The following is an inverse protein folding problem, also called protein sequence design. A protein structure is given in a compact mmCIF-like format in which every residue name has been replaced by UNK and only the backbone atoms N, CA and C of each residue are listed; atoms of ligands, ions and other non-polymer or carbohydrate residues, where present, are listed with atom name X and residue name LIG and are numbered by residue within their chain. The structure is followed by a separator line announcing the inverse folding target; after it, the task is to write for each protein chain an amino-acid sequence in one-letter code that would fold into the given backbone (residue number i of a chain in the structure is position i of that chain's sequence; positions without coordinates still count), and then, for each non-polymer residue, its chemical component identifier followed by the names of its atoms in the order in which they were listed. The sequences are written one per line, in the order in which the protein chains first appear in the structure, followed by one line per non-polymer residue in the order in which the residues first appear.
data_IF_785985166939
#
_entry.id   IF_785985166939
#
_cell.length_a   1.000
_cell.length_b   1.000
_cell.length_c   1.000
_cell.angle_alpha   90.00
_cell.angle_beta   90.00
_cell.angle_gamma   90.00
#
_symmetry.space_group_name_H-M   'P 1'
#
loop_
_entity.id
_entity.type
_entity.pdbx_description
1 polymer ?
#
# COMPACT_ATOMS: atom_id res chain seq x y z
N UNK A 1 42.94 -2.12 5.54
CA UNK A 1 42.17 -0.58 4.68
C UNK A 1 43.03 -0.83 3.65
N UNK A 2 44.29 -1.95 3.01
CA UNK A 2 44.75 -1.98 1.93
C UNK A 2 43.66 -2.65 1.16
N UNK A 3 42.90 -3.55 1.17
CA UNK A 3 42.37 -5.33 0.67
C UNK A 3 41.45 -4.21 0.05
N UNK A 4 40.70 -3.57 0.13
CA UNK A 4 39.13 -2.53 -0.12
C UNK A 4 39.86 -1.79 -1.12
N UNK A 5 41.24 -0.84 -1.65
CA UNK A 5 41.71 0.32 -1.99
C UNK A 5 41.94 -1.01 -3.31
N UNK A 6 42.79 -2.04 -3.17
CA UNK A 6 42.96 -3.16 -4.02
C UNK A 6 42.18 -4.00 -5.41
N UNK A 7 40.91 -3.97 -4.59
CA UNK A 7 40.22 -4.48 -5.12
C UNK A 7 39.05 -3.56 -5.51
N UNK A 8 38.61 -2.46 -5.80
CA UNK A 8 38.49 -1.32 -5.75
C UNK A 8 39.14 -0.98 -7.60
N UNK A 9 40.26 -0.89 -7.63
CA UNK A 9 41.50 -0.26 -8.35
C UNK A 9 41.26 -1.60 -9.48
N UNK A 10 41.49 -3.26 -8.88
CA UNK A 10 41.53 -4.23 -9.79
C UNK A 10 40.33 -4.08 -10.73
N UNK A 11 38.91 -3.95 -9.89
CA UNK A 11 37.50 -4.04 -10.36
C UNK A 11 37.39 -2.96 -11.85
N UNK A 12 37.86 -1.82 -11.46
CA UNK A 12 37.64 -0.37 -12.18
C UNK A 12 38.57 -0.77 -13.59
N UNK A 13 39.58 -1.31 -13.51
CA UNK A 13 40.21 -1.48 -15.03
C UNK A 13 40.19 -2.06 -15.52
N UNK A 14 38.85 -2.63 -15.48
CA UNK A 14 38.36 -4.02 -16.59
C UNK A 14 37.25 -3.33 -17.09
N UNK A 15 37.07 -3.53 -18.23
CA UNK A 15 35.86 -2.80 -19.07
C UNK A 15 34.50 -3.98 -19.00
N UNK A 16 34.62 -5.01 -18.53
CA UNK A 16 33.63 -6.05 -18.42
C UNK A 16 32.94 -6.25 -16.70
N UNK A 17 33.81 -5.26 -15.84
CA UNK A 17 33.21 -5.09 -14.36
C UNK A 17 31.94 -4.15 -14.63
N UNK A 18 32.20 -3.06 -15.68
CA UNK A 18 31.11 -2.48 -16.17
C UNK A 18 29.81 -2.73 -15.83
N UNK A 19 29.70 -4.08 -17.37
CA UNK A 19 28.60 -4.33 -17.60
C UNK A 19 28.04 -5.10 -16.18
N UNK A 20 28.85 -5.60 -15.62
CA UNK A 20 28.75 -6.60 -14.51
C UNK A 20 27.58 -5.59 -13.16
N UNK A 21 28.52 -4.27 -13.12
CA UNK A 21 27.35 -3.06 -12.13
C UNK A 21 26.36 -2.73 -12.81
N UNK A 22 26.26 -2.64 -13.99
CA UNK A 22 24.98 -2.07 -14.61
C UNK A 22 23.50 -2.88 -14.64
N UNK A 23 24.67 -4.38 -14.99
CA UNK A 23 23.11 -5.81 -14.57
C UNK A 23 22.58 -5.70 -13.53
N UNK A 24 23.13 -5.72 -12.24
CA UNK A 24 22.80 -5.34 -10.84
C UNK A 24 21.79 -4.07 -10.32
N UNK A 25 22.57 -3.39 -11.04
CA UNK A 25 22.19 -1.95 -11.04
C UNK A 25 20.61 -1.64 -11.43
N UNK A 26 20.49 -2.52 -12.95
CA UNK A 26 19.26 -2.60 -13.59
C UNK A 26 18.17 -3.82 -12.72
N UNK A 27 18.36 -4.75 -12.06
CA UNK A 27 18.12 -5.62 -11.46
C UNK A 27 17.51 -5.12 -9.94
N UNK A 28 18.30 -4.44 -9.10
CA UNK A 28 18.02 -3.65 -8.40
C UNK A 28 16.66 -2.53 -8.84
N UNK A 29 17.07 -1.84 -9.58
CA UNK A 29 15.70 -0.99 -10.28
C UNK A 29 14.89 -1.55 -10.58
N UNK A 30 14.83 -2.33 -11.30
CA UNK A 30 13.28 -3.18 -11.50
C UNK A 30 12.56 -3.79 -10.23
N UNK A 31 13.44 -4.22 -9.36
CA UNK A 31 12.85 -4.66 -7.92
C UNK A 31 12.56 -3.26 -7.61
N UNK A 32 12.63 -2.08 -6.91
CA UNK A 32 12.47 -0.91 -6.27
C UNK A 32 11.25 -0.29 -7.16
N UNK A 33 11.33 -0.18 -8.26
CA UNK A 33 9.99 0.15 -9.10
C UNK A 33 8.74 -0.90 -9.30
N UNK A 34 8.95 -2.68 -9.15
CA UNK A 34 7.80 -3.06 -9.12
C UNK A 34 7.29 -2.69 -7.27
N UNK A 35 8.22 -2.73 -6.78
CA UNK A 35 7.55 -2.81 -5.04
C UNK A 35 6.83 -0.87 -4.74
N UNK A 36 7.23 -0.27 -5.39
CA UNK A 36 6.96 1.55 -5.60
C UNK A 36 5.43 1.10 -6.13
N UNK A 37 5.25 0.65 -7.08
CA UNK A 37 4.06 0.63 -7.84
C UNK A 37 3.00 0.26 -7.31
N UNK A 38 3.79 -1.74 -6.44
CA UNK A 38 2.86 -2.56 -5.33
C UNK A 38 2.11 -1.13 -4.55
N UNK A 39 3.30 -0.85 -3.85
CA UNK A 39 2.95 0.18 -2.41
C UNK A 39 1.84 1.32 -3.18
N UNK A 40 1.91 1.82 -3.63
CA UNK A 40 1.36 3.00 -4.49
C UNK A 40 0.02 2.43 -4.69
N UNK A 41 -0.24 1.50 -5.77
CA UNK A 41 -1.53 1.22 -5.80
C UNK A 41 -2.23 0.53 -5.03
N UNK A 42 -1.41 -0.60 -3.88
CA UNK A 42 -2.26 -0.77 -3.04
C UNK A 42 -2.55 0.48 -2.15
N UNK A 43 -1.76 1.64 -1.53
CA UNK A 43 -2.43 2.55 -1.12
C UNK A 43 -3.33 3.60 -1.44
N UNK A 44 -3.26 3.45 -2.94
CA UNK A 44 -4.38 4.18 -3.91
C UNK A 44 -5.51 3.42 -4.07
N UNK A 45 -5.49 2.24 -3.64
CA UNK A 45 -6.80 1.54 -3.23
C UNK A 45 -7.62 1.41 -2.23
N UNK A 46 -6.59 1.40 -1.10
CA UNK A 46 -7.02 1.42 0.51
C UNK A 46 -7.67 2.83 0.39
N UNK A 47 -7.37 3.69 -0.41
CA UNK A 47 -8.05 5.04 0.30
C UNK A 47 -9.03 5.20 -0.67
N UNK A 48 -9.47 4.75 -1.58
CA UNK A 48 -10.43 4.66 -2.43
C UNK A 48 -11.43 3.74 -1.79
N UNK A 49 -11.15 2.70 -1.72
CA UNK A 49 -12.13 1.56 -0.94
C UNK A 49 -12.82 2.08 0.29
N UNK A 50 -12.00 3.24 1.56
CA UNK A 50 -12.64 3.33 2.13
C UNK A 50 -13.58 4.29 2.36
N UNK A 51 -13.74 4.88 1.06
CA UNK A 51 -14.38 6.10 0.85
C UNK A 51 -15.70 5.47 -0.03
N UNK A 52 -15.87 4.16 -0.14
CA UNK A 52 -16.64 3.11 -0.80
C UNK A 52 -17.58 2.11 0.18
N UNK A 53 -17.03 1.59 0.92
CA UNK A 53 -17.09 0.64 1.95
C UNK A 53 -17.39 1.28 3.23
N UNK A 54 -18.47 1.22 4.07
CA UNK A 54 -18.42 2.09 4.90
C UNK A 54 -17.55 1.27 5.95
N UNK A 55 -17.19 1.65 7.11
CA UNK A 55 -16.15 1.55 7.91
C UNK A 55 -16.88 0.36 8.57
N UNK A 56 -17.80 0.41 9.14
CA UNK A 56 -18.72 -0.55 9.81
C UNK A 56 -20.34 -0.92 8.70
N UNK A 57 -20.43 -2.15 9.14
CA UNK A 57 -21.44 -2.86 7.87
C UNK A 57 -22.26 -3.33 9.10
N UNK A 58 -23.16 -2.74 9.46
CA UNK A 58 -24.59 -3.58 10.19
C UNK A 58 -25.63 -4.27 9.36
N UNK A 59 -25.85 -5.56 9.53
CA UNK A 59 -26.67 -6.50 8.80
C UNK A 59 -27.27 -7.19 10.22
N UNK A 60 -28.87 -7.60 9.85
CA UNK A 60 -29.55 -8.41 10.29
C UNK A 60 -29.90 -9.43 9.63
N UNK A 61 -29.71 -10.85 10.34
CA UNK A 61 -30.09 -12.39 9.38
C UNK A 61 -31.36 -12.34 9.40
N UNK A 62 -32.31 -11.29 9.88
CA UNK A 62 -33.63 -11.40 9.76
C UNK A 62 -34.21 -10.65 8.19
N UNK A 63 -34.92 -12.09 7.37
CA UNK A 63 -35.68 -11.21 6.39
C UNK A 63 -36.77 -9.92 6.98
N UNK A 64 -37.36 -9.60 7.52
CA UNK A 64 -37.60 -8.73 8.15
C UNK A 64 -37.27 -7.00 8.29
N UNK A 65 -36.06 -7.11 8.45
CA UNK A 65 -35.06 -6.00 8.61
C UNK A 65 -34.52 -5.37 9.94
N UNK A 66 -34.16 -4.56 10.46
CA UNK A 66 -33.88 -3.66 11.48
C UNK A 66 -34.88 -2.75 12.55
N UNK A 67 -35.66 -4.02 13.32
CA UNK A 67 -36.42 -2.97 14.13
C UNK A 67 -36.31 -1.61 14.65
N UNK A 68 -37.12 -0.83 14.55
CA UNK A 68 -36.73 0.67 15.04
C UNK A 68 -35.90 1.26 14.02
N UNK A 69 -35.99 1.36 12.91
CA UNK A 69 -34.86 1.92 12.22
C UNK A 69 -34.53 2.93 12.31
N UNK A 70 -35.89 3.66 11.74
CA UNK A 70 -35.75 5.48 11.74
C UNK A 70 -35.07 5.71 13.66
N UNK A 71 -35.07 4.82 14.36
CA UNK A 71 -34.76 5.29 15.71
C UNK A 71 -33.57 5.41 16.16
N UNK A 72 -32.79 4.03 15.45
CA UNK A 72 -31.71 4.30 15.04
C UNK A 72 -30.65 4.72 14.12
N UNK A 73 -31.15 5.15 13.23
CA UNK A 73 -30.60 6.15 12.63
C UNK A 73 -30.17 7.54 13.23
N UNK A 74 -31.12 7.97 13.78
CA UNK A 74 -31.31 9.28 14.58
C UNK A 74 -30.61 9.38 15.97
N UNK A 75 -30.06 7.84 16.38
CA UNK A 75 -28.99 7.74 17.03
C UNK A 75 -27.86 7.43 16.70
N UNK A 76 -27.49 7.23 15.49
CA UNK A 76 -26.58 7.57 14.80
C UNK A 76 -26.35 8.32 14.23
N UNK A 77 -27.00 9.16 13.74
CA UNK A 77 -26.66 10.69 13.30
C UNK A 77 -26.44 11.75 14.52
N UNK A 78 -26.56 11.38 15.79
CA UNK A 78 -26.34 12.26 16.38
C UNK A 78 -25.07 12.15 17.73
N UNK A 79 -24.56 10.99 16.91
CA UNK A 79 -23.02 10.59 17.83
C UNK A 79 -22.19 11.18 16.46
N UNK A 80 -20.56 11.67 17.43
CA UNK A 80 -19.67 12.07 16.52
C UNK A 80 -18.97 11.87 15.52
N UNK A 81 -18.76 10.48 15.90
CA UNK A 81 -18.06 9.53 15.09
C UNK A 81 -18.84 9.25 13.78
N UNK A 82 -19.43 9.43 13.52
CA UNK A 82 -20.19 8.94 12.32
C UNK A 82 -20.38 10.16 11.37
N UNK A 83 -19.17 9.45 10.10
CA UNK A 83 -19.63 10.93 8.94
C UNK A 83 -20.18 10.53 8.26
N UNK A 84 -21.02 9.35 7.68
CA UNK A 84 -22.28 9.71 7.08
C UNK A 84 -23.39 8.43 7.31
N UNK A 85 -24.50 8.42 6.92
CA UNK A 85 -25.36 6.97 7.47
C UNK A 85 -25.62 6.92 6.13
N UNK A 86 -26.09 5.85 5.57
CA UNK A 86 -26.86 5.50 4.26
C UNK A 86 -27.53 4.14 4.16
#
# INVERSE_FOLDING_TARGET
MYKIILAIRYLIKRHITYFAVLAVALCVFMVVVVMTVMTGLVRDFKVKNHNWVGDCVLSSDSLVGFPYYEEFMKILEGEIIVEAVR
#
